data_IF_937788928511
#
_entry.id   IF_937788928511
#
_cell.length_a   1.000
_cell.length_b   1.000
_cell.length_c   1.000
_cell.angle_alpha   90.00
_cell.angle_beta   90.00
_cell.angle_gamma   90.00
#
_symmetry.space_group_name_H-M   'P 1'
#
loop_
_entity.id
_entity.type
_entity.pdbx_description
1 polymer ?
#
# COMPACT_ATOMS: atom_id res chain seq x y z
N UNK A 1 -13.70 -18.38 16.88
CA UNK A 1 -14.28 -19.16 15.78
C UNK A 1 -14.69 -17.97 14.59
N UNK A 2 -13.46 -17.74 13.74
CA UNK A 2 -13.82 -16.48 13.04
C UNK A 2 -14.86 -17.16 12.09
N UNK A 3 -15.89 -16.27 11.69
CA UNK A 3 -17.34 -16.66 11.12
C UNK A 3 -17.29 -16.29 9.45
N UNK A 4 -17.89 -16.71 8.81
CA UNK A 4 -18.48 -16.59 7.25
C UNK A 4 -18.60 -15.11 6.90
N UNK A 5 -18.13 -14.57 6.24
CA UNK A 5 -18.31 -13.13 5.74
C UNK A 5 -19.85 -12.51 5.95
N UNK A 6 -20.51 -11.71 6.81
CA UNK A 6 -21.55 -11.40 6.66
C UNK A 6 -21.63 -10.42 5.60
N UNK A 7 -23.46 -10.34 4.93
CA UNK A 7 -22.97 -9.49 3.91
C UNK A 7 -22.44 -8.53 4.13
N UNK A 8 -22.66 -7.46 2.68
CA UNK A 8 -21.83 -6.55 2.52
C UNK A 8 -22.72 -5.52 2.17
N UNK A 9 -23.37 -4.11 3.08
CA UNK A 9 -23.80 -3.47 2.12
C UNK A 9 -23.52 -2.55 0.59
N UNK A 10 -24.18 -3.73 -0.41
CA UNK A 10 -23.54 -3.43 -1.53
C UNK A 10 -23.67 -1.85 -1.64
N UNK A 11 -24.41 -0.91 -1.54
CA UNK A 11 -24.47 0.62 -1.49
C UNK A 11 -23.32 1.60 -1.07
N UNK A 12 -22.80 1.18 -0.01
CA UNK A 12 -22.52 1.55 0.86
C UNK A 12 -20.75 1.15 0.25
N UNK A 13 -20.48 0.21 0.29
CA UNK A 13 -19.44 -0.93 -0.64
C UNK A 13 -19.25 0.10 -2.21
N UNK A 14 -19.88 0.74 -2.62
CA UNK A 14 -19.85 1.24 -4.10
C UNK A 14 -19.29 2.45 -3.72
N UNK A 15 -20.27 3.20 -2.82
CA UNK A 15 -19.28 4.38 -2.24
C UNK A 15 -17.81 4.41 -2.01
N UNK A 16 -17.84 3.36 -0.99
CA UNK A 16 -16.27 3.38 -0.23
C UNK A 16 -15.23 3.45 -1.07
N UNK A 17 -15.65 1.89 -2.57
CA UNK A 17 -14.70 1.80 -3.47
C UNK A 17 -14.09 3.24 -4.44
N UNK A 18 -16.04 4.00 -5.10
CA UNK A 18 -15.24 5.12 -5.91
C UNK A 18 -14.64 5.87 -5.07
N UNK A 19 -14.89 6.24 -3.63
CA UNK A 19 -13.88 7.16 -2.01
C UNK A 19 -12.68 6.51 -2.45
N UNK A 20 -12.11 5.18 -2.59
CA UNK A 20 -10.90 4.79 -2.35
C UNK A 20 -10.05 4.94 -3.73
N UNK A 21 -11.26 4.99 -4.96
CA UNK A 21 -10.98 5.26 -6.17
C UNK A 21 -10.06 6.87 -6.29
N UNK A 22 -10.79 7.93 -5.70
CA UNK A 22 -10.71 9.12 -5.82
C UNK A 22 -9.33 9.57 -5.23
N UNK A 23 -9.60 8.99 -3.42
CA UNK A 23 -8.42 9.61 -2.90
C UNK A 23 -6.80 8.89 -3.65
N UNK A 24 -6.76 7.63 -4.34
CA UNK A 24 -5.94 6.92 -4.69
C UNK A 24 -5.21 8.00 -6.08
N UNK A 25 -6.08 8.78 -6.74
CA UNK A 25 -6.15 9.53 -7.90
C UNK A 25 -5.38 10.78 -7.33
N UNK A 26 -6.08 11.68 -6.16
CA UNK A 26 -5.49 12.43 -5.64
C UNK A 26 -4.50 12.34 -5.11
N UNK A 27 -3.97 11.69 -4.19
CA UNK A 27 -2.67 10.61 -3.75
C UNK A 27 -1.69 11.11 -5.03
N UNK A 28 -2.20 10.30 -6.02
CA UNK A 28 -1.24 10.22 -7.18
C UNK A 28 -0.73 11.97 -7.58
N UNK A 29 -1.40 12.46 -8.25
CA UNK A 29 -1.54 13.50 -8.44
C UNK A 29 -0.68 14.97 -7.27
N UNK A 30 -0.90 14.40 -5.95
CA UNK A 30 -0.19 14.95 -4.54
C UNK A 30 1.00 14.44 -5.06
N UNK A 31 1.35 13.27 -5.22
CA UNK A 31 2.49 12.89 -4.96
C UNK A 31 3.78 13.03 -6.37
N UNK A 32 2.79 13.22 -7.39
CA UNK A 32 3.38 14.13 -9.03
C UNK A 32 4.12 15.16 -8.77
N UNK A 33 3.31 16.26 -8.13
CA UNK A 33 3.54 17.94 -7.98
C UNK A 33 4.49 17.73 -6.75
N UNK A 34 4.53 17.47 -5.98
CA UNK A 34 5.71 17.31 -5.37
C UNK A 34 6.86 16.66 -5.64
N UNK A 35 6.90 15.64 -6.34
CA UNK A 35 8.05 15.08 -6.77
C UNK A 35 8.69 16.05 -8.31
N UNK A 36 8.01 16.98 -8.82
CA UNK A 36 8.37 17.65 -9.93
C UNK A 36 8.92 19.14 -9.11
N UNK A 37 8.14 19.49 -7.73
CA UNK A 37 8.66 20.72 -7.43
C UNK A 37 10.31 20.32 -6.79
N UNK A 38 10.78 19.16 -6.72
CA UNK A 38 11.87 19.10 -6.21
C UNK A 38 12.89 18.53 -6.93
N UNK A 39 12.74 17.72 -7.92
CA UNK A 39 13.23 17.13 -8.94
C UNK A 39 13.44 17.92 -10.75
N UNK A 40 13.01 19.00 -10.62
CA UNK A 40 12.92 20.17 -11.79
C UNK A 40 14.40 20.41 -11.82
N UNK A 41 15.29 20.28 -10.96
CA UNK A 41 16.62 20.23 -11.80
C UNK A 41 17.29 19.48 -12.43
N UNK A 42 16.86 17.76 -11.71
CA UNK A 42 17.60 16.92 -11.67
C UNK A 42 17.10 15.41 -12.92
N UNK A 43 15.79 16.16 -13.14
CA UNK A 43 14.72 15.43 -13.83
C UNK A 43 14.11 15.92 -14.73
N UNK A 44 14.50 16.37 -15.51
CA UNK A 44 13.11 17.57 -16.18
C UNK A 44 12.21 17.19 -17.59
N UNK A 45 12.66 16.16 -17.91
CA UNK A 45 11.76 15.60 -19.38
C UNK A 45 11.17 15.23 -18.54
N UNK A 46 11.00 14.07 -17.40
CA UNK A 46 9.69 13.53 -16.71
C UNK A 46 8.26 14.35 -16.34
N UNK A 47 8.64 15.24 -16.37
CA UNK A 47 7.23 16.13 -16.14
C UNK A 47 7.19 17.42 -17.24
N UNK A 48 7.39 16.99 -18.29
CA UNK A 48 6.89 17.53 -19.54
C UNK A 48 5.41 16.93 -19.97
N UNK A 49 5.27 16.21 -19.66
CA UNK A 49 3.62 15.33 -19.46
C UNK A 49 2.98 16.06 -18.59
N UNK A 50 3.56 16.01 -17.60
CA UNK A 50 2.08 16.75 -16.47
C UNK A 50 1.93 17.84 -16.58
N UNK A 51 3.03 18.66 -16.64
CA UNK A 51 2.64 20.24 -17.07
C UNK A 51 2.21 20.63 -18.10
N UNK A 52 1.59 20.10 -19.19
CA UNK A 52 0.42 20.67 -19.96
C UNK A 52 -0.75 21.41 -19.90
N UNK A 53 -1.24 21.25 -18.38
CA UNK A 53 -1.94 22.69 -17.52
C UNK A 53 -2.06 22.61 -16.36
N UNK A 54 -1.03 23.50 -15.71
CA UNK A 54 -1.41 23.38 -14.16
C UNK A 54 -3.00 23.32 -13.92
N UNK A 55 -3.75 24.22 -14.73
CA UNK A 55 -5.23 24.42 -14.10
C UNK A 55 -5.79 22.93 -14.32
N UNK A 56 -5.35 22.38 -15.44
CA UNK A 56 -6.25 21.37 -15.39
C UNK A 56 -6.20 20.18 -14.79
N UNK A 57 -5.13 20.26 -13.68
CA UNK A 57 -4.22 19.06 -12.59
C UNK A 57 -4.80 20.10 -11.45
N UNK A 58 -4.71 21.18 -10.93
CA UNK A 58 -5.35 21.89 -9.95
C UNK A 58 -6.74 21.32 -9.81
N UNK A 59 -7.77 21.45 -11.12
CA UNK A 59 -9.04 21.53 -11.04
C UNK A 59 -9.24 19.57 -11.13
N UNK A 60 -8.67 19.02 -11.17
CA UNK A 60 -8.62 17.24 -11.23
C UNK A 60 -8.49 17.18 -9.82
N UNK A 61 -7.58 17.39 -9.45
CA UNK A 61 -7.02 17.61 -7.65
C UNK A 61 -8.15 17.74 -6.82
N UNK A 62 -9.12 19.14 -7.19
CA UNK A 62 -10.08 19.64 -5.97
C UNK A 62 -11.40 18.90 -6.07
N UNK A 63 -11.65 18.03 -8.01
CA UNK A 63 -12.40 17.39 -7.85
C UNK A 63 -13.07 16.13 -7.04
N UNK A 64 -11.37 15.45 -7.24
CA UNK A 64 -11.12 14.06 -6.47
C UNK A 64 -11.47 14.69 -5.06
N UNK A 65 -10.74 15.35 -3.94
CA UNK A 65 -10.80 15.87 -3.00
C UNK A 65 -12.17 15.85 -2.12
N UNK A 66 -13.26 16.31 -3.62
CA UNK A 66 -14.76 16.72 -2.97
C UNK A 66 -15.24 15.61 -3.04
N UNK A 67 -14.76 14.91 -4.43
CA UNK A 67 -15.59 13.44 -3.96
C UNK A 67 -15.04 12.66 -2.91
N UNK A 68 -13.45 12.38 -2.43
CA UNK A 68 -13.55 12.05 -1.50
C UNK A 68 -13.83 12.59 -0.27
N UNK A 69 -14.27 13.69 0.11
CA UNK A 69 -15.11 14.15 1.50
C UNK A 69 -16.05 13.97 1.28
N UNK A 70 -17.06 13.92 -0.09
CA UNK A 70 -18.50 13.57 0.36
C UNK A 70 -18.23 11.82 0.21
N UNK A 71 -18.04 11.26 -0.41
CA UNK A 71 -18.03 9.85 -0.38
C UNK A 71 -17.79 9.69 1.40
N UNK A 72 -16.47 10.20 2.58
CA UNK A 72 -16.45 9.56 3.41
C UNK A 72 -17.24 10.13 4.24
N UNK A 73 -17.89 11.58 4.10
CA UNK A 73 -19.28 12.22 4.65
C UNK A 73 -20.38 11.50 4.45
N UNK A 74 -20.73 10.44 3.40
CA UNK A 74 -21.61 9.97 3.26
C UNK A 74 -21.74 8.55 4.01
N UNK A 75 -20.55 7.83 3.90
CA UNK A 75 -20.73 6.98 5.15
C UNK A 75 -21.10 7.30 6.47
N UNK A 76 -20.31 7.89 7.19
CA UNK A 76 -20.34 9.12 8.76
C UNK A 76 -21.90 8.98 8.40
N UNK A 77 -23.07 9.69 8.34
CA UNK A 77 -24.17 10.35 8.11
C UNK A 77 -24.99 8.82 7.48
N UNK A 78 -24.45 7.64 7.12
CA UNK A 78 -25.42 6.49 7.01
C UNK A 78 -24.98 5.81 8.53
N UNK A 79 -24.19 6.18 9.12
CA UNK A 79 -24.10 5.44 10.75
C UNK A 79 -22.74 4.18 10.10
N UNK A 80 -21.69 4.27 8.78
CA UNK A 80 -20.83 3.15 8.65
C UNK A 80 -19.47 4.49 9.43
N UNK A 81 -19.12 4.78 10.53
CA UNK A 81 -18.17 5.25 11.42
C UNK A 81 -17.14 4.55 10.93
N UNK A 82 -16.94 3.38 10.95
CA UNK A 82 -15.79 2.87 10.89
C UNK A 82 -15.14 2.63 9.11
N UNK A 83 -16.24 2.56 8.86
CA UNK A 83 -15.30 2.67 7.16
C UNK A 83 -14.98 4.11 6.53
N UNK A 84 -16.04 5.26 6.99
CA UNK A 84 -16.00 6.84 6.76
C UNK A 84 -14.38 7.06 7.43
N UNK A 85 -14.16 6.84 8.81
CA UNK A 85 -12.81 7.01 9.79
C UNK A 85 -11.62 6.30 9.20
N UNK A 86 -11.98 5.32 8.52
CA UNK A 86 -10.53 4.04 7.87
C UNK A 86 -10.30 5.08 6.23
N UNK A 87 -11.20 5.30 5.76
CA UNK A 87 -10.77 5.65 4.40
C UNK A 87 -10.40 7.18 4.49
N UNK A 88 -10.90 7.96 5.60
CA UNK A 88 -10.43 9.45 6.22
C UNK A 88 -8.66 9.17 6.51
N UNK A 89 -8.18 8.25 7.20
CA UNK A 89 -6.77 7.95 8.02
C UNK A 89 -6.14 7.35 6.65
N UNK A 90 -6.75 6.83 5.72
CA UNK A 90 -6.12 6.93 4.57
C UNK A 90 -5.76 7.66 3.60
N UNK A 91 -6.72 8.51 3.45
CA UNK A 91 -6.68 9.50 2.73
C UNK A 91 -5.34 10.40 3.12
N UNK A 92 -5.61 11.02 4.72
CA UNK A 92 -4.67 11.55 5.23
C UNK A 92 -3.20 11.21 5.26
N UNK A 93 -2.60 9.98 5.74
CA UNK A 93 -1.58 9.10 5.65
C UNK A 93 -1.06 9.05 4.52
N UNK A 94 -1.63 8.99 3.39
CA UNK A 94 -1.17 9.00 2.10
C UNK A 94 -0.75 10.74 1.35
N UNK A 95 -1.75 11.06 2.02
CA UNK A 95 -1.44 12.61 1.85
C UNK A 95 0.33 13.22 2.43
N UNK A 96 -0.10 12.88 3.50
CA UNK A 96 1.32 13.13 4.56
C UNK A 96 2.44 12.31 4.37
N UNK A 97 2.41 11.35 3.20
CA UNK A 97 3.40 10.51 2.67
C UNK A 97 4.09 11.20 1.65
N UNK A 98 3.58 12.01 0.72
CA UNK A 98 3.93 12.67 -0.33
C UNK A 98 4.29 14.55 0.46
N UNK A 99 3.02 14.47 0.90
CA UNK A 99 3.28 16.13 1.34
C UNK A 99 3.32 16.39 3.15
N UNK A 100 3.89 17.03 4.28
CA UNK A 100 4.00 16.84 5.41
C UNK A 100 2.74 18.04 5.65
N UNK A 101 1.58 18.29 5.56
CA UNK A 101 0.62 19.18 5.90
C UNK A 101 1.18 19.54 7.05
N UNK A 102 1.17 18.69 8.20
CA UNK A 102 2.08 19.23 9.40
C UNK A 102 2.87 19.75 9.96
N UNK A 103 3.65 20.20 8.76
CA UNK A 103 5.11 21.19 8.79
C UNK A 103 5.21 21.93 7.63
N UNK A 104 3.97 22.95 7.59
CA UNK A 104 3.29 23.71 5.41
C UNK A 104 5.01 24.36 5.32
N UNK A 105 5.64 25.13 6.31
CA UNK A 105 7.09 25.78 6.17
C UNK A 105 8.05 24.89 5.32
N UNK A 106 8.14 23.29 5.55
CA UNK A 106 8.98 22.82 5.12
C UNK A 106 7.97 21.07 4.69
N UNK A 107 7.18 21.39 4.11
CA UNK A 107 6.28 19.97 4.25
C UNK A 107 6.64 18.83 2.77
N UNK A 108 7.35 19.87 1.55
CA UNK A 108 7.78 18.53 0.54
C UNK A 108 9.03 17.89 1.33
N UNK A 109 10.16 18.85 1.92
CA UNK A 109 11.66 18.32 2.54
C UNK A 109 11.10 17.22 3.52
N UNK A 110 10.24 17.33 4.52
CA UNK A 110 9.46 16.49 5.88
C UNK A 110 8.93 15.67 5.86
N UNK A 111 8.23 15.37 3.96
CA UNK A 111 7.19 14.17 3.74
C UNK A 111 7.29 13.07 4.30
N UNK A 112 6.44 12.01 4.95
CA UNK A 112 6.89 10.79 5.45
C UNK A 112 8.08 9.73 4.34
N UNK A 113 7.60 9.93 3.26
CA UNK A 113 8.66 8.97 2.34
C UNK A 113 10.18 9.10 2.27
N UNK A 114 10.63 10.07 2.96
CA UNK A 114 11.83 10.76 3.26
C UNK A 114 12.74 10.00 4.44
N UNK A 115 11.85 9.12 5.40
CA UNK A 115 12.03 8.68 6.16
C UNK A 115 11.95 7.24 6.36
N UNK A 116 12.44 6.13 6.39
CA UNK A 116 11.59 4.82 6.70
C UNK A 116 11.19 4.63 7.60
N UNK A 117 10.76 5.17 8.70
CA UNK A 117 9.57 4.69 9.78
C UNK A 117 8.83 5.46 8.88
N UNK A 118 8.80 6.30 8.04
CA UNK A 118 7.53 7.51 7.44
C UNK A 118 6.96 6.33 6.21
N UNK A 119 7.50 5.46 5.74
CA UNK A 119 7.46 4.46 4.87
C UNK A 119 6.76 3.35 5.42
N UNK A 120 7.24 2.86 6.43
CA UNK A 120 6.56 1.74 7.16
C UNK A 120 5.29 2.21 7.90
N UNK A 121 5.44 3.18 8.64
CA UNK A 121 3.88 3.39 9.03
C UNK A 121 2.72 3.67 8.29
N UNK A 122 3.35 4.25 7.15
CA UNK A 122 2.48 4.60 6.02
C UNK A 122 1.67 3.54 4.99
N UNK A 123 2.81 2.14 4.75
CA UNK A 123 2.32 1.06 4.61
C UNK A 123 1.26 0.20 5.47
N UNK A 124 1.85 0.12 6.32
CA UNK A 124 1.17 -0.51 7.10
C UNK A 124 -0.18 0.03 8.09
N UNK A 125 -0.43 1.34 8.88
CA UNK A 125 -1.46 2.00 8.86
C UNK A 125 -2.59 2.37 7.98
N UNK A 126 -1.89 2.63 6.50
CA UNK A 126 -2.92 2.70 5.55
C UNK A 126 -3.46 1.43 4.92
N UNK A 127 -2.72 0.20 5.33
CA UNK A 127 -3.37 -1.07 5.01
C UNK A 127 -4.49 -1.41 6.09
N UNK A 128 -4.44 -1.09 7.36
CA UNK A 128 -5.25 -1.22 8.20
C UNK A 128 -6.27 -0.39 8.55
N UNK A 129 -5.95 0.94 7.76
CA UNK A 129 -7.26 1.53 7.47
C UNK A 129 -8.22 1.02 6.84
N UNK A 130 -7.61 0.74 5.43
CA UNK A 130 -8.48 0.07 4.90
C UNK A 130 -8.88 -0.94 4.92
N UNK A 131 -8.52 -2.13 6.01
CA UNK A 131 -9.46 -3.26 6.44
C UNK A 131 -10.26 -2.88 7.13
N UNK A 132 -9.77 -1.90 8.59
CA UNK A 132 -11.12 -1.27 9.21
C UNK A 132 -12.01 -0.69 8.45
N UNK A 133 -11.92 0.16 6.96
CA UNK A 133 -13.13 0.20 6.43
C UNK A 133 -13.99 -0.53 5.83
N UNK A 134 -13.13 -1.95 5.11
CA UNK A 134 -13.78 -3.08 4.68
C UNK A 134 -14.62 -3.54 6.19
N UNK A 135 -14.47 -3.58 7.17
CA UNK A 135 -14.73 -4.26 8.53
C UNK A 135 -16.33 -3.39 8.70
N UNK A 136 -16.01 -1.76 8.52
CA UNK A 136 -17.33 -0.97 9.03
C UNK A 136 -18.48 -1.77 7.57
N UNK A 137 -17.94 -1.90 6.30
CA UNK A 137 -19.54 -2.08 5.77
C UNK A 137 -19.98 -3.50 5.73
N UNK A 138 -19.52 -4.28 6.78
CA UNK A 138 -20.24 -5.84 7.32
C UNK A 138 -21.69 -5.20 7.63
N UNK A 139 -23.07 -5.70 7.55
CA UNK A 139 -24.31 -5.06 8.16
C UNK A 139 -24.46 -6.25 9.21
N UNK A 140 -23.60 -7.71 9.71
CA UNK A 140 -23.94 -7.92 10.67
C UNK A 140 -22.86 -9.04 11.57
N UNK A 141 -22.23 -8.48 11.06
CA UNK A 141 -20.56 -8.98 11.62
C UNK A 141 -19.87 -8.91 13.11
N UNK A 142 -19.64 -10.37 13.88
CA UNK A 142 -18.99 -10.40 14.78
C UNK A 142 -17.97 -9.71 14.56
N UNK A 143 -17.64 -8.42 14.76
CA UNK A 143 -16.02 -7.56 14.81
C UNK A 143 -15.21 -8.36 15.91
N UNK A 144 -15.20 -9.28 16.49
CA UNK A 144 -14.45 -10.75 17.17
C UNK A 144 -13.62 -11.32 16.06
N UNK A 145 -14.80 -11.81 15.01
CA UNK A 145 -14.28 -12.47 14.32
C UNK A 145 -13.69 -12.40 13.13
N UNK A 146 -13.76 -10.60 12.80
CA UNK A 146 -13.20 -9.84 11.81
C UNK A 146 -12.00 -9.25 12.29
N UNK A 147 -11.80 -8.96 13.81
CA UNK A 147 -10.80 -8.59 14.44
C UNK A 147 -9.44 -9.63 14.23
N UNK A 148 -9.63 -10.94 14.79
CA UNK A 148 -9.08 -11.93 14.66
C UNK A 148 -8.04 -12.34 13.44
N UNK A 149 -8.53 -11.92 12.16
CA UNK A 149 -7.29 -11.79 11.02
C UNK A 149 -6.71 -11.16 11.23
N UNK A 150 -6.57 -9.68 12.59
CA UNK A 150 -5.76 -8.86 12.44
C UNK A 150 -4.34 -9.29 12.06
N UNK A 151 -3.93 -10.11 12.96
CA UNK A 151 -2.21 -10.89 12.78
C UNK A 151 -1.93 -11.22 11.59
N UNK A 152 -2.56 -12.59 10.97
CA UNK A 152 -2.76 -12.10 9.10
C UNK A 152 -2.60 -11.43 8.40
N UNK A 153 -3.25 -10.49 8.51
CA UNK A 153 -3.06 -9.18 7.97
C UNK A 153 -2.11 -8.30 7.95
N UNK A 154 -1.47 -8.47 9.21
CA UNK A 154 -0.31 -7.78 9.99
C UNK A 154 0.98 -8.51 9.22
N UNK A 155 1.20 -9.22 9.08
CA UNK A 155 2.16 -10.56 8.28
C UNK A 155 1.50 -10.17 6.77
N UNK A 156 0.98 -10.42 5.91
CA UNK A 156 0.34 -9.79 5.07
C UNK A 156 0.89 -8.50 4.46
N UNK A 157 0.77 -7.32 5.37
CA UNK A 157 0.98 -6.52 4.78
C UNK A 157 2.77 -6.07 5.12
N UNK A 158 3.56 -6.66 6.12
CA UNK A 158 4.80 -7.07 6.07
C UNK A 158 5.21 -7.51 5.09
N UNK A 159 4.62 -8.56 4.47
CA UNK A 159 5.42 -8.85 3.06
C UNK A 159 5.44 -8.11 2.09
N UNK A 160 4.53 -7.49 2.02
CA UNK A 160 4.28 -5.91 0.93
C UNK A 160 5.51 -4.74 1.01
N UNK A 161 5.51 -4.45 2.65
CA UNK A 161 6.30 -3.57 3.20
C UNK A 161 7.94 -4.43 2.61
N UNK A 162 8.49 -5.49 2.52
CA UNK A 162 9.48 -6.31 2.18
C UNK A 162 9.78 -5.93 0.75
N UNK A 163 8.81 -5.92 -0.25
CA UNK A 163 9.30 -5.67 -1.64
C UNK A 163 9.20 -4.25 -1.61
N UNK A 164 8.32 -3.32 -1.32
CA UNK A 164 8.87 -1.72 -1.05
C UNK A 164 10.11 -1.91 -0.59
N UNK A 165 11.08 -2.42 0.47
CA UNK A 165 12.67 -2.23 0.79
C UNK A 165 13.17 -2.86 0.30
N UNK A 166 12.99 -3.55 -0.92
CA UNK A 166 13.96 -4.60 -1.92
C UNK A 166 13.72 -3.35 -2.95
N UNK A 167 12.75 -2.93 -3.34
CA UNK A 167 12.50 -2.08 -4.48
C UNK A 167 13.41 -0.62 -3.96
N UNK A 168 13.04 -0.05 -2.93
CA UNK A 168 13.87 0.90 -2.61
C UNK A 168 15.56 0.77 -2.48
N UNK A 169 15.71 -0.50 -2.30
CA UNK A 169 17.43 -0.79 -2.04
C UNK A 169 18.11 -0.86 -3.73
N UNK A 170 16.85 -0.18 -4.30
CA UNK A 170 17.59 -0.10 -6.51
C UNK A 170 18.12 0.91 -6.16
N UNK A 171 17.19 1.86 -5.40
CA UNK A 171 17.64 3.25 -5.65
C UNK A 171 18.57 4.13 -4.28
N UNK A 172 19.41 2.56 -3.58
CA UNK A 172 19.95 3.14 -2.41
C UNK A 172 20.83 4.60 -2.81
N UNK A 173 22.00 4.61 -3.65
CA UNK A 173 22.90 5.39 -4.13
C UNK A 173 22.36 6.78 -4.55
N UNK A 174 21.19 6.67 -5.28
CA UNK A 174 20.33 8.22 -5.92
C UNK A 174 19.67 8.85 -4.16
N UNK A 175 19.05 7.93 -3.42
CA UNK A 175 18.45 8.52 -2.43
C UNK A 175 19.77 8.69 -0.88
N UNK A 176 20.64 8.55 -1.18
CA UNK A 176 22.04 8.54 -0.27
C UNK A 176 22.48 10.24 -0.61
N UNK A 177 22.56 10.07 -2.17
CA UNK A 177 23.36 11.59 -2.46
C UNK A 177 21.61 12.50 -2.41
N UNK A 178 20.69 12.68 -2.22
CA UNK A 178 19.60 13.49 -2.09
C UNK A 178 19.73 13.63 -0.05
N UNK A 179 20.51 12.92 0.20
CA UNK A 179 20.24 12.84 1.43
C UNK A 179 19.21 12.66 2.57
N UNK A 180 18.80 11.82 1.82
CA UNK A 180 17.14 10.80 2.40
C UNK A 180 17.55 10.19 3.37
N UNK A 181 16.68 9.82 3.86
CA UNK A 181 16.86 8.83 5.80
C UNK A 181 15.76 7.61 5.79
N UNK A 182 16.03 7.32 4.31
CA UNK A 182 15.12 5.88 4.17
C UNK A 182 16.40 4.69 4.59
N UNK A 183 15.98 3.62 4.36
CA UNK A 183 16.44 2.31 4.96
C UNK A 183 17.68 2.30 3.57
N UNK A 184 17.48 2.46 2.39
CA UNK A 184 18.09 2.30 1.25
C UNK A 184 19.32 3.49 1.61
N UNK A 185 19.08 4.77 1.49
CA UNK A 185 20.08 5.20 2.04
C UNK A 185 21.23 4.93 3.02
N UNK A 186 20.42 4.53 4.51
CA UNK A 186 21.07 4.33 5.34
C UNK A 186 22.02 3.19 5.47
N UNK A 187 21.21 1.96 4.61
CA UNK A 187 21.88 1.04 4.73
C UNK A 187 22.55 0.58 3.65
N UNK A 188 22.36 1.19 2.78
CA UNK A 188 23.13 0.58 1.00
C UNK A 188 21.65 -0.07 0.82
N UNK A 189 22.11 -0.61 -0.51
CA UNK A 189 21.80 -1.95 -1.37
C UNK A 189 21.59 -3.21 -0.70
N UNK A 190 23.18 -3.67 -0.29
CA UNK A 190 22.89 -5.12 0.19
C UNK A 190 21.99 -5.35 1.33
N UNK A 191 22.57 -4.11 2.41
CA UNK A 191 21.93 -3.95 3.99
C UNK A 191 20.42 -3.75 3.94
N UNK A 192 19.52 -3.24 2.71
CA UNK A 192 18.17 -2.73 2.50
C UNK A 192 17.56 -4.30 1.46
N UNK A 193 18.19 -5.03 0.50
CA UNK A 193 18.03 -6.37 0.41
C UNK A 193 17.81 -6.99 1.63
N UNK A 194 18.97 -7.58 2.42
CA UNK A 194 19.08 -8.00 3.58
C UNK A 194 17.58 -7.96 4.36
N UNK A 195 17.71 -6.77 4.57
CA UNK A 195 16.75 -6.35 5.86
C UNK A 195 15.06 -6.72 4.99
N UNK A 196 15.21 -6.22 3.64
CA UNK A 196 13.47 -6.87 2.86
C UNK A 196 13.77 -8.65 3.14
N UNK A 197 14.73 -9.24 2.51
CA UNK A 197 14.73 -10.95 3.01
C UNK A 197 14.19 -11.39 4.67
N UNK A 198 14.85 -10.14 5.20
CA UNK A 198 14.49 -10.85 7.00
C UNK A 198 13.42 -10.77 7.23
N UNK A 199 12.72 -9.84 6.46
CA UNK A 199 11.27 -9.30 6.99
C UNK A 199 10.22 -9.99 6.50
N UNK A 200 11.21 -10.57 4.86
CA UNK A 200 9.73 -11.05 4.10
C UNK A 200 9.70 -12.48 4.98
N UNK A 201 10.87 -13.32 5.12
CA UNK A 201 11.21 -14.47 6.59
C UNK A 201 9.93 -14.04 7.34
N UNK A 202 10.02 -13.00 8.17
CA UNK A 202 9.39 -12.75 9.35
C UNK A 202 8.05 -12.80 9.25
N UNK A 203 7.51 -12.43 8.10
CA UNK A 203 6.13 -12.34 7.71
C UNK A 203 5.55 -13.56 7.11
N UNK A 204 6.33 -14.19 5.91
CA UNK A 204 6.05 -15.83 6.26
C UNK A 204 5.76 -16.76 7.40
N UNK A 205 6.70 -16.44 8.29
CA UNK A 205 6.86 -17.56 9.49
C UNK A 205 5.24 -16.87 10.41
N UNK A 206 5.46 -15.72 10.49
CA UNK A 206 4.25 -14.97 11.29
C UNK A 206 2.87 -15.69 10.76
N UNK A 207 2.56 -15.79 9.06
CA UNK A 207 1.27 -16.43 8.58
C UNK A 207 1.19 -17.64 8.93
N UNK A 208 2.63 -18.56 9.03
CA UNK A 208 2.63 -19.51 8.75
C UNK A 208 2.34 -19.74 10.59
N UNK A 209 2.75 -19.41 11.62
CA UNK A 209 2.30 -19.31 13.02
C UNK A 209 0.94 -19.30 13.00
N UNK A 210 0.19 -17.96 12.31
CA UNK A 210 -1.39 -17.50 12.25
C UNK A 210 -2.23 -19.03 11.84
N UNK A 211 -1.82 -19.91 10.50
CA UNK A 211 -2.08 -20.54 10.15
C UNK A 211 -2.03 -21.70 11.05
N UNK A 212 -1.31 -22.07 12.13
CA UNK A 212 -1.69 -23.05 12.62
C UNK A 212 -2.49 -23.40 14.14
N UNK A 213 -2.00 -21.87 14.43
CA UNK A 213 -3.31 -21.51 15.54
C UNK A 213 -4.61 -21.45 15.09
N UNK A 214 -5.07 -20.99 13.48
CA UNK A 214 -6.22 -21.36 12.94
C UNK A 214 -6.97 -21.99 12.72
N UNK A 215 -8.41 -22.49 12.69
CA UNK A 215 -9.53 -23.62 12.44
C UNK A 215 -9.01 -23.90 10.76
N UNK A 216 -9.43 -25.05 10.49
CA UNK A 216 -9.18 -25.33 9.37
C UNK A 216 -10.05 -24.94 8.72
N UNK A 217 -11.01 -23.91 8.41
CA UNK A 217 -11.65 -23.20 7.43
C UNK A 217 -10.80 -22.21 7.10
N UNK A 218 -10.26 -21.70 8.34
CA UNK A 218 -9.69 -20.02 8.24
C UNK A 218 -7.94 -20.99 7.35
N UNK A 219 -7.84 -21.61 7.80
CA UNK A 219 -6.21 -22.11 7.40
C UNK A 219 -6.50 -22.36 5.76
N UNK A 220 -7.37 -22.71 5.37
CA UNK A 220 -7.59 -22.92 4.08
C UNK A 220 -7.90 -21.81 3.61
N UNK A 221 -8.62 -20.61 4.19
CA UNK A 221 -8.39 -19.32 3.52
C UNK A 221 -7.52 -18.76 3.18
N UNK A 222 -6.46 -18.79 4.62
CA UNK A 222 -5.09 -18.31 4.79
C UNK A 222 -4.29 -18.37 3.35
N UNK A 223 -4.40 -20.29 3.37
CA UNK A 223 -3.69 -20.62 1.93
C UNK A 223 -4.23 -20.58 1.14
N UNK A 224 -5.55 -20.13 0.86
CA UNK A 224 -5.88 -19.68 -0.98
C UNK A 224 -5.65 -18.14 -1.02
N UNK A 225 -6.01 -17.38 -0.24
CA UNK A 225 -5.66 -15.98 -0.29
C UNK A 225 -5.02 -15.25 -0.30
N UNK A 226 -3.60 -15.57 0.70
CA UNK A 226 -2.62 -14.66 0.73
C UNK A 226 -1.12 -15.84 0.89
N UNK A 227 -1.10 -16.79 0.99
CA UNK A 227 -0.11 -17.48 0.79
C UNK A 227 0.73 -17.60 -0.92
N UNK A 228 -0.32 -17.47 -1.85
CA UNK A 228 0.25 -17.29 -3.74
C UNK A 228 0.88 -15.34 -3.71
N UNK A 229 0.06 -14.75 -2.84
CA UNK A 229 0.71 -13.27 -2.72
C UNK A 229 2.10 -13.17 -2.06
N UNK A 230 2.24 -13.76 -0.97
CA UNK A 230 3.33 -13.75 0.05
C UNK A 230 4.48 -14.81 -0.87
N UNK A 231 4.35 -16.10 -1.17
CA UNK A 231 5.57 -16.61 -1.86
C UNK A 231 5.58 -15.82 -3.36
N UNK A 232 4.95 -15.20 -4.25
CA UNK A 232 5.09 -14.06 -5.19
C UNK A 232 5.49 -13.12 -4.79
N UNK A 233 5.70 -12.10 -4.03
CA UNK A 233 6.64 -11.09 -3.12
C UNK A 233 8.07 -11.92 -2.82
N UNK A 234 7.69 -13.32 -2.01
CA UNK A 234 9.16 -13.38 -2.29
C UNK A 234 10.22 -14.25 -3.17
N UNK A 235 9.84 -14.30 -3.87
CA UNK A 235 10.31 -14.27 -5.40
C UNK A 235 11.00 -13.06 -5.92
N UNK A 236 10.13 -12.12 -5.84
CA UNK A 236 10.61 -10.62 -5.96
C UNK A 236 11.72 -10.55 -4.96
N UNK A 237 11.85 -10.59 -4.06
CA UNK A 237 12.77 -9.84 -2.99
C UNK A 237 13.98 -10.87 -3.00
N UNK A 238 13.56 -12.07 -3.39
CA UNK A 238 15.16 -12.90 -4.18
C UNK A 238 15.56 -12.38 -5.43
N UNK A 239 14.39 -12.03 -6.31
CA UNK A 239 15.45 -11.61 -7.63
C UNK A 239 16.00 -10.24 -7.46
N UNK A 240 15.79 -9.40 -7.06
CA UNK A 240 16.21 -7.91 -6.41
C UNK A 240 17.48 -8.43 -5.82
N UNK A 241 17.32 -9.32 -4.68
CA UNK A 241 18.48 -9.39 -3.99
C UNK A 241 19.62 -10.05 -5.09
N UNK A 242 19.59 -10.91 -6.06
CA UNK A 242 20.15 -11.38 -6.91
C UNK A 242 21.74 -10.79 -7.38
N UNK A 243 22.72 -11.08 -7.34
CA UNK A 243 23.62 -10.79 -8.21
C UNK A 243 23.74 -10.83 -9.66
N UNK A 244 22.95 -9.51 -10.23
CA UNK A 244 22.98 -9.63 -11.60
C UNK A 244 23.41 -8.94 -12.22
N UNK A 245 24.41 -8.87 -13.89
CA UNK A 245 25.22 -8.11 -14.51
C UNK A 245 24.54 -6.54 -14.66
N UNK A 246 24.78 -5.78 -15.13
CA UNK A 246 24.58 -4.25 -15.16
C UNK A 246 23.22 -4.22 -16.17
N UNK A 247 23.31 -5.34 -17.21
CA UNK A 247 22.37 -5.00 -18.14
C UNK A 247 20.77 -5.65 -17.73
N UNK A 248 21.12 -6.64 -16.86
CA UNK A 248 19.49 -7.41 -16.46
C UNK A 248 19.44 -6.39 -15.21
N UNK A 249 19.88 -6.04 -14.36
CA UNK A 249 20.02 -5.55 -13.61
C UNK A 249 18.80 -3.88 -13.92
N UNK A 250 19.29 -3.58 -14.70
CA UNK A 250 18.74 -2.33 -15.23
C UNK A 250 17.27 -2.57 -15.93
N UNK A 251 17.33 -4.12 -16.84
CA UNK A 251 15.72 -3.82 -17.29
C UNK A 251 14.73 -4.40 -16.11
N UNK A 252 15.27 -5.63 -15.13
CA UNK A 252 14.29 -5.96 -14.10
C UNK A 252 13.95 -4.88 -13.31
N UNK A 253 14.71 -3.84 -12.77
CA UNK A 253 14.54 -2.62 -12.05
C UNK A 253 13.37 -2.08 -12.82
N UNK A 254 13.22 -1.72 -14.05
CA UNK A 254 12.12 -1.18 -15.07
C UNK A 254 10.82 -2.39 -14.87
N UNK A 255 11.16 -3.21 -14.75
CA UNK A 255 9.28 -3.89 -14.97
C UNK A 255 9.19 -4.74 -13.87
N UNK A 256 10.25 -5.25 -12.49
CA UNK A 256 9.76 -5.87 -11.37
C UNK A 256 8.87 -4.93 -10.79
N UNK A 257 8.82 -3.56 -10.53
CA UNK A 257 7.87 -2.81 -9.24
C UNK A 257 6.33 -3.00 -10.03
N UNK A 258 5.93 -2.54 -11.34
CA UNK A 258 4.70 -2.70 -12.06
C UNK A 258 4.31 -4.23 -11.77
N UNK A 259 5.38 -5.06 -12.11
CA UNK A 259 4.84 -6.35 -12.34
C UNK A 259 4.71 -7.10 -11.15
N UNK A 260 5.20 -6.70 -10.06
CA UNK A 260 5.10 -7.35 -9.10
C UNK A 260 3.79 -6.27 -8.30
N UNK A 261 3.41 -5.12 -8.22
CA UNK A 261 2.73 -4.53 -7.62
C UNK A 261 0.92 -5.13 -8.26
N UNK A 262 1.04 -5.17 -9.74
CA UNK A 262 0.01 -6.13 -10.24
C UNK A 262 -0.24 -7.57 -10.01
N UNK A 263 0.86 -8.19 -9.96
CA UNK A 263 0.72 -9.20 -10.07
C UNK A 263 0.52 -10.29 -8.45
N UNK A 264 1.08 -9.34 -7.25
CA UNK A 264 0.37 -9.92 -6.11
C UNK A 264 -0.72 -9.53 -5.67
N UNK A 265 -1.63 -8.09 -6.56
CA UNK A 265 -3.07 -8.14 -6.25
C UNK A 265 -4.07 -8.83 -7.02
N UNK A 266 -3.43 -9.12 -9.01
CA UNK A 266 -4.08 -10.15 -9.84
C UNK A 266 -4.36 -11.30 -8.65
N UNK A 267 -3.57 -12.04 -7.82
CA UNK A 267 -3.05 -13.42 -7.28
C UNK A 267 -4.50 -13.03 -6.15
N UNK A 268 -4.13 -12.02 -5.41
CA UNK A 268 -5.71 -12.00 -4.13
C UNK A 268 -6.74 -12.25 -5.12
N UNK A 269 -6.99 -11.20 -6.12
CA UNK A 269 -8.55 -11.17 -6.72
C UNK A 269 -8.72 -11.80 -7.28
N UNK A 270 -8.06 -13.01 -7.85
CA UNK A 270 -7.73 -14.58 -8.52
C UNK A 270 -8.78 -15.30 -7.35
N UNK A 271 -7.81 -15.00 -6.24
CA UNK A 271 -7.70 -16.69 -5.46
C UNK A 271 -9.33 -16.16 -4.53
N UNK A 272 -9.75 -14.83 -4.36
CA UNK A 272 -11.13 -14.86 -3.96
C UNK A 272 -12.17 -15.33 -4.53
N UNK A 273 -12.00 -14.87 -5.87
CA UNK A 273 -13.06 -15.35 -7.40
C UNK A 273 -13.26 -17.10 -7.69
N UNK A 274 -12.21 -17.46 -7.56
CA UNK A 274 -12.12 -19.07 -7.21
C UNK A 274 -13.02 -19.15 -6.12
N UNK A 275 -12.49 -18.79 -4.46
CA UNK A 275 -13.03 -19.56 -3.39
C UNK A 275 -14.60 -18.88 -3.65
N UNK A 276 -14.91 -18.01 -4.21
CA UNK A 276 -16.78 -17.38 -4.36
C UNK A 276 -17.15 -18.41 -5.24
N UNK A 277 -16.75 -18.93 -6.39
CA UNK A 277 -17.34 -20.09 -7.45
C UNK A 277 -17.19 -21.41 -6.92
N UNK A 278 -16.27 -21.57 -5.81
CA UNK A 278 -16.30 -23.02 -4.86
C UNK A 278 -17.17 -23.25 -4.20
N UNK A 279 -18.37 -22.20 -3.01
CA UNK A 279 -18.96 -21.96 -2.46
C UNK A 279 -20.71 -22.05 -2.82
#
# INVERSE_FOLDING_TARGET
>A
MLVSPAPVDAGAAAVALLTLLASSAFMTHVNVLTDAELDASAKPELYRWLSVSRTFTVRAMAAELLASAAGIGWLLARGRALAGLGLGAFLALTVLYSYNYLSPGAAAARRLKAYWWGHLLTCLVSYFALWGAGLGLHTSGDARALAAWGPAFLFVSLSEYAVFLSESAVDAAEERRAGLKTLAALLGRRGSSLAAALLWLAAAAGLSLAGALASPEQRRLLLVCFAPAVLWRGSVVALLAAPLDQHRDRVLRLAVPDVTFFGSRLLTVVSLVVLDAAS
#
